data_IF_096565281821
#
_entry.id   IF_096565281821
#
_cell.length_a   1.000
_cell.length_b   1.000
_cell.length_c   1.000
_cell.angle_alpha   90.00
_cell.angle_beta   90.00
_cell.angle_gamma   90.00
#
_symmetry.space_group_name_H-M   'P 1'
#
loop_
_entity.id
_entity.type
_entity.pdbx_description
1 polymer ?
#
# COMPACT_ATOMS: atom_id res chain seq x y z
N UNK A 1 7.40 -14.43 -11.03
CA UNK A 1 6.34 -14.63 -10.91
C UNK A 1 5.03 -14.73 -11.02
N UNK A 2 4.24 -15.70 -11.47
CA UNK A 2 3.09 -16.05 -11.59
C UNK A 2 2.03 -15.82 -10.32
N UNK A 3 2.47 -15.83 -9.24
CA UNK A 3 1.33 -15.82 -7.95
C UNK A 3 1.36 -14.45 -8.04
N UNK A 4 2.45 -13.39 -7.93
CA UNK A 4 2.28 -12.31 -7.95
C UNK A 4 1.49 -11.31 -8.95
N UNK A 5 1.68 -11.89 -10.07
CA UNK A 5 0.77 -11.33 -10.99
C UNK A 5 -0.70 -11.22 -10.86
N UNK A 6 -0.81 -13.01 -10.50
CA UNK A 6 -2.27 -13.12 -10.19
C UNK A 6 -2.62 -12.60 -9.45
N UNK A 7 -1.91 -11.78 -8.37
CA UNK A 7 -2.34 -10.91 -6.80
C UNK A 7 -2.75 -9.92 -7.59
N UNK A 8 -1.95 -9.10 -8.33
CA UNK A 8 -1.94 -7.65 -9.48
C UNK A 8 -3.03 -7.91 -9.78
N UNK A 9 -3.34 -8.73 -10.60
CA UNK A 9 -4.50 -8.92 -11.43
C UNK A 9 -5.80 -8.94 -10.70
N UNK A 10 -5.70 -9.88 -9.35
CA UNK A 10 -6.95 -9.75 -8.72
C UNK A 10 -7.36 -8.42 -8.59
N UNK A 11 -6.31 -7.87 -7.82
CA UNK A 11 -6.87 -6.47 -7.43
C UNK A 11 -6.70 -5.98 -8.00
N UNK A 12 -6.62 -5.48 -9.72
CA UNK A 12 -6.70 -5.10 -10.62
C UNK A 12 -8.77 -5.15 -10.66
N UNK A 13 -8.75 -6.07 -11.15
CA UNK A 13 -10.25 -6.60 -11.20
C UNK A 13 -11.12 -6.09 -10.55
N UNK A 14 -10.89 -6.11 -8.76
CA UNK A 14 -11.28 -5.89 -7.73
C UNK A 14 -11.63 -4.32 -7.42
N UNK A 15 -10.90 -3.58 -8.62
CA UNK A 15 -10.67 -1.96 -8.63
C UNK A 15 -11.73 -1.02 -8.94
N UNK A 16 -12.63 -2.11 -9.57
CA UNK A 16 -14.31 -1.52 -9.57
C UNK A 16 -15.10 -1.31 -8.54
N UNK A 17 -14.95 -2.08 -7.71
CA UNK A 17 -15.68 -2.07 -6.58
C UNK A 17 -14.97 -1.31 -5.40
N UNK A 18 -13.40 -1.28 -5.51
CA UNK A 18 -12.01 -0.68 -4.55
C UNK A 18 -12.72 0.79 -4.94
N UNK A 19 -12.90 1.25 -6.11
CA UNK A 19 -13.29 3.19 -6.48
C UNK A 19 -14.35 3.35 -5.69
N UNK A 20 -15.15 2.78 -5.56
CA UNK A 20 -17.12 2.52 -4.95
C UNK A 20 -16.75 2.32 -3.19
N UNK A 21 -15.79 1.77 -2.90
CA UNK A 21 -15.66 1.48 -1.52
C UNK A 21 -14.63 2.63 -1.12
N UNK A 22 -13.54 2.83 -1.77
CA UNK A 22 -12.80 3.68 -1.49
C UNK A 22 -13.53 5.51 -1.20
N UNK A 23 -14.32 5.33 -2.21
CA UNK A 23 -15.31 6.66 -1.97
C UNK A 23 -16.12 6.67 -0.52
N UNK A 24 -16.02 5.70 0.10
CA UNK A 24 -16.88 5.86 1.54
C UNK A 24 -16.07 5.94 2.74
N UNK A 25 -14.81 5.44 2.23
CA UNK A 25 -13.87 5.82 3.29
C UNK A 25 -12.74 7.39 2.58
N UNK A 26 -13.18 8.24 2.22
CA UNK A 26 -12.83 9.40 2.57
C UNK A 26 -12.29 10.09 3.61
N UNK A 27 -10.88 9.98 4.41
CA UNK A 27 -10.80 10.27 5.28
C UNK A 27 -9.12 10.02 5.09
N UNK A 28 -8.54 10.85 6.72
CA UNK A 28 -6.89 11.16 6.34
C UNK A 28 -6.83 9.44 6.96
N UNK A 29 -6.97 9.05 7.76
CA UNK A 29 -6.64 7.40 8.53
C UNK A 29 -6.69 6.71 7.08
N UNK A 30 -7.51 6.47 5.99
CA UNK A 30 -7.62 6.01 4.92
C UNK A 30 -6.25 6.36 3.85
N UNK A 31 -6.45 7.49 3.70
CA UNK A 31 -4.76 8.13 3.25
C UNK A 31 -3.44 7.71 3.49
N UNK A 32 -3.55 8.27 4.87
CA UNK A 32 -2.51 7.71 5.53
C UNK A 32 -1.95 6.20 5.21
N UNK A 33 -2.81 5.34 5.68
CA UNK A 33 -2.51 3.64 5.50
C UNK A 33 -2.06 3.83 3.88
N UNK A 34 -3.22 3.76 3.04
CA UNK A 34 -2.91 4.12 1.95
C UNK A 34 -1.14 4.37 1.62
N UNK A 35 -0.66 5.28 1.91
CA UNK A 35 0.63 6.00 1.52
C UNK A 35 1.69 5.03 2.31
N UNK A 36 1.29 5.12 3.60
CA UNK A 36 1.74 4.28 4.14
C UNK A 36 1.97 3.25 3.51
N UNK A 37 1.20 1.97 3.48
CA UNK A 37 1.58 0.51 2.73
C UNK A 37 2.30 1.01 1.59
N UNK A 38 1.88 1.86 0.23
CA UNK A 38 2.79 2.15 -0.93
C UNK A 38 4.26 2.42 -0.42
N UNK A 39 4.17 2.56 0.16
CA UNK A 39 6.22 3.44 1.11
C UNK A 39 6.45 1.66 1.35
N UNK A 40 5.88 0.93 2.55
CA UNK A 40 6.15 0.13 2.70
C UNK A 40 6.87 -0.84 2.22
N UNK A 41 5.89 -1.31 0.77
CA UNK A 41 6.15 -2.57 -0.34
C UNK A 41 7.07 -1.65 -1.07
N UNK A 42 7.01 -0.54 -1.44
CA UNK A 42 8.19 -0.17 -2.78
C UNK A 42 9.34 -0.24 -1.68
N UNK A 43 9.82 -0.19 -0.21
CA UNK A 43 10.90 -0.10 0.65
C UNK A 43 10.90 -1.97 1.04
N UNK A 44 10.51 -2.41 0.81
CA UNK A 44 10.58 -3.95 1.49
C UNK A 44 12.07 -4.64 1.38
N UNK A 45 12.72 -4.45 0.64
CA UNK A 45 14.00 -5.09 0.69
C UNK A 45 15.09 -4.06 0.96
N UNK A 46 14.88 -3.38 1.67
CA UNK A 46 15.59 -2.19 2.79
C UNK A 46 15.96 -1.12 2.18
N UNK A 47 15.33 -0.89 0.82
CA UNK A 47 16.26 0.44 -0.18
C UNK A 47 14.73 0.55 -0.78
N UNK A 48 15.27 2.21 -1.20
CA UNK A 48 13.85 2.53 -2.30
C UNK A 48 14.78 3.48 -3.03
N UNK A 49 15.46 3.00 -4.27
CA UNK A 49 16.14 3.98 -5.24
C UNK A 49 15.21 5.23 -5.69
N UNK A 50 15.94 6.04 -6.37
CA UNK A 50 15.10 7.63 -6.79
C UNK A 50 14.01 7.33 -7.97
N UNK A 51 14.77 6.28 -9.22
CA UNK A 51 13.07 5.45 -10.00
C UNK A 51 12.21 5.10 -9.62
N UNK A 52 12.42 3.96 -8.24
CA UNK A 52 11.36 3.54 -7.75
C UNK A 52 10.41 4.35 -7.03
N UNK A 53 11.26 5.35 -6.40
CA UNK A 53 10.04 6.59 -5.73
C UNK A 53 9.63 7.21 -6.89
N UNK A 54 10.12 7.44 -7.86
CA UNK A 54 9.49 8.02 -9.26
C UNK A 54 8.17 7.34 -9.78
N UNK A 55 8.25 5.91 -9.81
CA UNK A 55 7.91 5.49 -10.20
C UNK A 55 6.21 5.26 -9.33
N UNK A 56 6.42 4.43 -8.37
CA UNK A 56 5.58 4.56 -7.52
C UNK A 56 4.60 6.05 -7.19
N UNK A 57 4.92 6.93 -7.27
CA UNK A 57 4.92 8.38 -7.00
C UNK A 57 3.69 8.93 -8.19
N UNK A 58 4.48 8.07 -9.22
CA UNK A 58 3.65 8.57 -10.80
C UNK A 58 2.14 7.72 -10.51
N UNK A 59 2.45 6.52 -10.10
CA UNK A 59 1.29 5.73 -10.04
C UNK A 59 0.14 6.10 -9.07
N UNK A 60 0.59 6.00 -7.78
CA UNK A 60 -0.17 6.91 -7.31
C UNK A 60 -0.83 8.23 -7.73
N UNK A 61 -0.57 8.97 -8.27
CA UNK A 61 -1.38 10.17 -8.65
C UNK A 61 -1.85 9.78 -10.17
N UNK A 62 -1.79 8.65 -10.58
CA UNK A 62 -2.65 8.30 -11.89
C UNK A 62 -3.94 7.30 -11.67
N UNK A 63 -3.71 6.56 -10.03
CA UNK A 63 -5.09 5.57 -9.81
C UNK A 63 -6.36 6.05 -9.62
N UNK A 64 -6.79 6.18 -10.33
CA UNK A 64 -8.51 6.40 -10.22
C UNK A 64 -8.90 5.83 -8.79
N UNK A 65 -8.60 4.90 -8.57
CA UNK A 65 -8.87 4.63 -6.68
C UNK A 65 -8.78 5.36 -6.05
N UNK A 66 -7.40 6.25 -5.68
CA UNK A 66 -7.14 7.20 -5.21
C UNK A 66 -7.42 8.70 -5.55
N UNK A 67 -8.01 8.99 -6.73
CA UNK A 67 -8.39 10.20 -7.69
C UNK A 67 -9.78 11.18 -6.49
N UNK A 68 -10.16 10.37 -5.08
CA UNK A 68 -10.95 10.84 -4.52
C UNK A 68 -9.70 12.22 -3.37
N UNK A 69 -8.65 11.96 -3.83
CA UNK A 69 -7.64 12.97 -2.54
C UNK A 69 -7.03 13.40 -3.19
N UNK A 70 -6.28 15.05 -2.90
CA UNK A 70 -5.65 15.56 -3.58
C UNK A 70 -4.25 14.99 -4.05
N UNK A 71 -3.83 15.62 -5.23
CA UNK A 71 -2.44 14.34 -5.26
C UNK A 71 -1.16 15.03 -4.65
N UNK A 72 -1.53 15.89 -4.36
CA UNK A 72 -0.46 17.49 -3.90
C UNK A 72 0.04 16.32 -2.41
N UNK A 73 -1.09 16.14 -1.51
CA UNK A 73 -1.18 15.34 -0.32
C UNK A 73 -0.83 14.00 -0.53
N UNK A 74 -0.97 12.99 -1.16
CA UNK A 74 -0.75 11.76 -1.43
C UNK A 74 0.32 11.74 -1.36
N UNK A 75 1.30 12.91 -1.92
CA UNK A 75 2.55 12.54 -2.71
C UNK A 75 3.51 13.15 -1.39
N UNK A 76 2.47 13.71 -0.70
CA UNK A 76 3.77 14.49 0.30
C UNK A 76 3.89 13.09 1.82
N UNK A 77 2.74 12.63 2.11
CA UNK A 77 2.34 11.68 2.62
C UNK A 77 3.17 10.07 2.11
N UNK A 78 3.50 10.19 0.97
CA UNK A 78 4.04 8.91 0.64
C UNK A 78 5.53 9.58 0.90
N UNK A 79 6.35 10.24 0.77
CA UNK A 79 7.26 10.81 0.74
C UNK A 79 7.79 11.07 2.52
N UNK A 80 6.79 11.11 3.21
CA UNK A 80 7.24 11.54 4.68
C UNK A 80 7.48 10.14 5.23
N UNK A 81 6.68 8.75 4.64
CA UNK A 81 6.65 7.17 5.03
C UNK A 81 8.12 6.87 4.36
N UNK A 82 8.42 7.12 3.02
CA UNK A 82 9.48 6.66 2.16
C UNK A 82 10.33 7.35 2.57
N UNK A 83 10.51 8.12 3.05
CA UNK A 83 11.79 9.24 3.88
C UNK A 83 11.97 8.70 5.06
N UNK A 84 11.45 8.32 5.64
CA UNK A 84 11.44 7.80 7.49
C UNK A 84 12.36 6.09 7.11
N UNK A 85 11.52 5.00 5.35
CA UNK A 85 12.10 4.12 5.81
C UNK A 85 13.69 3.93 5.06
N UNK A 86 14.06 5.42 4.96
CA UNK A 86 15.26 4.99 3.87
C UNK A 86 16.40 5.20 5.28
N UNK A 87 16.06 6.61 5.70
CA UNK A 87 16.66 7.04 6.95
C UNK A 87 16.87 5.92 8.31
N UNK A 88 15.54 4.85 8.30
CA UNK A 88 15.52 3.88 9.39
C UNK A 88 14.50 2.76 9.05
N UNK A 89 15.28 1.62 8.83
CA UNK A 89 14.37 1.01 7.98
C UNK A 89 12.86 0.25 8.93
N UNK A 90 13.87 0.18 10.18
CA UNK A 90 13.04 -1.06 11.25
C UNK A 90 12.36 0.38 11.67
N UNK A 91 12.29 1.12 12.12
CA UNK A 91 11.82 2.30 12.98
C UNK A 91 10.47 2.72 12.04
N UNK A 92 10.58 2.79 10.85
CA UNK A 92 10.34 3.50 9.78
C UNK A 92 8.88 2.45 9.12
N UNK A 93 9.80 1.20 9.69
CA UNK A 93 8.32 0.30 9.68
C UNK A 93 6.98 -0.11 10.22
N UNK A 94 7.69 0.24 11.86
CA UNK A 94 6.95 0.22 12.51
C UNK A 94 5.88 1.65 12.67
N UNK A 95 6.29 2.76 12.39
CA UNK A 95 5.63 3.99 12.32
C UNK A 95 4.13 3.61 11.00
N UNK A 96 4.88 3.02 10.27
CA UNK A 96 3.62 2.44 8.71
C UNK A 96 3.05 1.49 9.69
N UNK A 97 3.33 0.68 9.94
CA UNK A 97 2.49 -0.75 10.27
C UNK A 97 1.57 -0.02 11.62
N UNK A 98 1.97 0.84 12.80
CA UNK A 98 1.15 1.43 13.37
C UNK A 98 0.16 2.39 12.47
N UNK A 99 0.27 2.98 11.58
CA UNK A 99 -0.57 3.97 11.02
C UNK A 99 -1.70 2.58 10.21
N UNK A 100 -1.40 2.18 9.67
CA UNK A 100 -2.27 0.96 8.76
C UNK A 100 -3.04 0.42 9.64
N UNK A 101 -2.36 -0.25 11.09
CA UNK A 101 -3.37 -0.63 11.83
C UNK A 101 -4.63 -0.13 12.75
N UNK A 102 -4.61 1.62 12.67
CA UNK A 102 -5.96 2.13 12.79
C UNK A 102 -6.57 2.08 12.16
N UNK A 103 -6.58 1.07 10.54
CA UNK A 103 -7.89 0.32 10.41
C UNK A 103 -8.84 -0.75 10.61
N UNK A 104 -7.82 -1.47 11.73
CA UNK A 104 -8.18 -2.55 12.16
C UNK A 104 -9.68 -2.61 12.48
N UNK A 105 -10.09 -1.78 13.18
CA UNK A 105 -11.63 -1.69 13.38
C UNK A 105 -12.40 -1.73 12.08
N UNK A 106 -11.89 -1.11 11.17
CA UNK A 106 -12.86 -1.03 9.91
C UNK A 106 -13.03 -2.15 8.59
N UNK A 107 -12.82 -3.11 8.67
CA UNK A 107 -12.71 -4.41 8.12
C UNK A 107 -12.20 -3.86 6.55
N UNK A 108 -13.34 -3.61 6.65
CA UNK A 108 -13.73 -2.70 4.65
C UNK A 108 -12.84 -2.30 4.31
N UNK A 109 -12.46 -1.04 4.98
CA UNK A 109 -11.59 0.32 4.60
C UNK A 109 -10.05 -0.68 4.47
N UNK A 110 -9.66 -1.92 5.85
CA UNK A 110 -8.36 -2.15 5.88
C UNK A 110 -8.00 -3.07 4.08
N UNK A 111 -9.29 -3.80 4.11
CA UNK A 111 -9.56 -4.69 2.61
C UNK A 111 -9.18 -3.66 1.74
N UNK A 112 -9.37 -2.46 1.39
CA UNK A 112 -8.92 -1.40 0.40
C UNK A 112 -7.74 -1.18 0.60
N UNK A 113 -7.12 -0.82 1.70
CA UNK A 113 -5.87 -0.33 2.19
C UNK A 113 -4.83 -1.84 1.28
N UNK A 114 -5.20 -2.79 1.88
CA UNK A 114 -4.70 -3.73 1.34
C UNK A 114 -4.86 -3.91 -0.18
N UNK A 115 -5.07 -3.79 -0.95
CA UNK A 115 -5.56 -4.07 -2.49
C UNK A 115 -5.14 -2.57 -3.01
N UNK A 116 -4.92 -2.16 -2.29
CA UNK A 116 -4.35 -0.64 -2.86
C UNK A 116 -2.53 -0.38 -2.89
N UNK A 117 -2.39 -1.04 -1.55
CA UNK A 117 -0.65 -1.38 -1.88
C UNK A 117 -0.55 -2.25 -2.97
N UNK A 118 -0.99 -3.59 -2.59
CA UNK A 118 -0.86 -4.47 -3.51
C UNK A 118 -0.66 -4.35 -5.42
N UNK A 119 -1.67 -2.92 -5.47
CA UNK A 119 -1.79 -2.34 -6.80
C UNK A 119 -0.76 -1.63 -7.46
N UNK A 120 -0.64 -0.47 -6.53
CA UNK A 120 0.59 0.36 -6.10
C UNK A 120 2.06 0.26 -6.27
N UNK A 121 1.97 -0.34 -4.57
CA UNK A 121 3.36 -0.73 -4.11
C UNK A 121 3.69 -1.58 -4.63
N UNK A 122 3.52 -2.80 -5.60
CA UNK A 122 3.72 -4.03 -6.01
C UNK A 122 4.09 -3.61 -7.50
N UNK A 123 3.40 -2.62 -8.30
CA UNK A 123 3.72 -2.06 -9.45
C UNK A 123 4.85 -2.40 -10.30
N UNK A 124 5.74 -1.78 -9.49
CA UNK A 124 7.19 -2.22 -10.32
C UNK A 124 7.86 -3.06 -9.69
N UNK A 125 7.47 -4.05 -8.82
CA UNK A 125 8.15 -4.99 -7.70
C UNK A 125 7.93 -6.58 -9.37
N UNK A 126 8.57 -7.66 -9.05
CA UNK A 126 8.99 -8.51 -9.48
C UNK A 126 7.90 -9.59 -8.45
N UNK A 127 7.60 -9.07 -7.17
CA UNK A 127 6.72 -10.07 -6.37
C UNK A 127 7.50 -10.57 -5.53
N UNK A 128 8.90 -10.14 -4.95
CA UNK A 128 10.06 -10.74 -4.25
C UNK A 128 9.21 -11.25 -3.31
N UNK A 129 10.57 -12.17 -2.22
CA UNK A 129 9.70 -12.58 -0.50
C UNK A 129 9.37 -11.16 0.40
N UNK A 130 10.25 -10.48 -0.16
CA UNK A 130 10.05 -9.21 0.70
C UNK A 130 8.87 -8.40 0.80
N UNK A 131 8.60 -8.13 -0.59
CA UNK A 131 7.09 -7.61 -1.05
C UNK A 131 6.53 -8.24 -0.55
N UNK A 132 6.63 -9.52 -1.16
CA UNK A 132 4.92 -10.08 -0.09
C UNK A 132 4.92 -10.11 1.28
N UNK A 133 5.93 -10.32 1.94
CA UNK A 133 6.27 -10.34 3.23
C UNK A 133 6.08 -8.89 4.09
N UNK A 134 6.17 -7.62 3.23
CA UNK A 134 5.38 -6.24 3.70
C UNK A 134 4.18 -6.75 4.10
N UNK A 135 3.40 -6.99 2.76
CA UNK A 135 2.11 -7.49 2.55
C UNK A 135 0.99 -8.34 3.75
N UNK A 136 2.22 -9.19 3.83
CA UNK A 136 1.59 -10.11 4.73
C UNK A 136 1.43 -9.31 6.40
N UNK A 137 2.90 -8.67 6.86
CA UNK A 137 2.62 -8.31 7.88
C UNK A 137 1.36 -6.56 8.23
N UNK A 138 0.98 -6.42 6.94
CA UNK A 138 0.10 -4.97 7.04
C UNK A 138 -1.22 -6.21 7.31
N UNK A 139 -1.31 -7.14 6.89
CA UNK A 139 -2.58 -8.12 7.15
C UNK A 139 -2.47 -8.54 8.39
N UNK A 140 -1.58 -8.82 8.78
CA UNK A 140 -1.56 -9.27 10.59
C UNK A 140 -2.02 -8.02 10.87
N UNK A 141 -1.78 -6.41 10.80
CA UNK A 141 -1.15 -5.51 11.63
C UNK A 141 -3.11 -5.16 11.76
N UNK A 142 -3.88 -5.45 10.86
CA UNK A 142 -5.67 -5.50 10.16
C UNK A 142 -5.76 -6.01 10.88
N UNK A 143 -5.45 -7.52 11.19
CA UNK A 143 -6.29 -8.72 11.86
C UNK A 143 -7.07 -9.34 10.18
N UNK A 144 -6.84 -9.33 9.17
CA UNK A 144 -7.26 -10.10 7.70
C UNK A 144 -5.92 -11.26 7.37
N UNK A 145 -6.26 -12.23 7.05
CA UNK A 145 -5.80 -13.29 6.93
C UNK A 145 -5.06 -13.21 5.65
N UNK A 146 -3.54 -13.12 5.65
CA UNK A 146 -2.86 -13.68 4.34
C UNK A 146 -3.50 -14.10 3.48
N UNK A 147 -3.85 -15.62 3.31
CA UNK A 147 -4.71 -15.77 2.57
C UNK A 147 -5.67 -15.33 2.14
N UNK A 148 -6.65 -14.16 2.40
CA UNK A 148 -7.25 -14.00 1.47
C UNK A 148 -6.92 -13.16 0.38
N UNK A 149 -5.59 -13.28 0.05
CA UNK A 149 -4.73 -12.46 -1.06
C UNK A 149 -3.73 -13.72 -1.60
N UNK A 150 -3.98 -14.51 -1.25
CA UNK A 150 -3.08 -15.57 -1.70
C UNK A 150 -1.71 -15.83 -1.19
N UNK A 151 -1.58 -15.14 0.15
CA UNK A 151 -0.27 -15.11 0.91
C UNK A 151 0.08 -16.23 1.99
#
# INVERSE_FOLDING_TARGET
MALWDQLKERAVDMSANAKTQVGKFKNKDFANASMAICALIAAADGTISPEERTKTANFITSNDVLSIFPASELLEKFTFYASKLEKDYDFGKVEAIQTIAKLKSKQDAARAVIQVGIIIGGADGDGDGDEKQAVREACNAVGIAPAEFDL
#
